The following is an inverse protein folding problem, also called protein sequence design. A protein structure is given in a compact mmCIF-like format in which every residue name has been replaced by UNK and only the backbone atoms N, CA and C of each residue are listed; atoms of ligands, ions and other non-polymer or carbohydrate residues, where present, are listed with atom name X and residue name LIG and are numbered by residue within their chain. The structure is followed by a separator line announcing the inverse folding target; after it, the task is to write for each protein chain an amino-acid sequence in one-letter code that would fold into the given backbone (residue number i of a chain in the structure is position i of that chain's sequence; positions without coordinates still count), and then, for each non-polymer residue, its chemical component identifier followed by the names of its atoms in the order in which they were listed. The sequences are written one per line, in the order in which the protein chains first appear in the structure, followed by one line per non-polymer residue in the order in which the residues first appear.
data_IF_559948816308
#
_entry.id   IF_559948816308
#
_cell.length_a   1.000
_cell.length_b   1.000
_cell.length_c   1.000
_cell.angle_alpha   90.00
_cell.angle_beta   90.00
_cell.angle_gamma   90.00
#
_symmetry.space_group_name_H-M   'P 1'
#
loop_
_entity.id
_entity.type
_entity.pdbx_description
1 polymer ?
#
# COMPACT_ATOMS: atom_id res chain seq x y z
N UNK A 1 10.63 -15.06 5.67
CA UNK A 1 11.40 -15.44 4.62
C UNK A 1 10.50 -15.88 3.17
N UNK A 2 9.68 -17.01 2.76
CA UNK A 2 9.09 -17.15 1.07
C UNK A 2 8.16 -16.34 0.64
N UNK A 3 7.99 -14.77 0.90
CA UNK A 3 7.61 -13.64 -0.34
C UNK A 3 8.91 -12.97 -0.48
N UNK A 4 10.20 -13.05 0.01
CA UNK A 4 11.08 -12.40 -0.33
C UNK A 4 12.33 -13.01 -1.53
N UNK A 5 12.02 -14.49 -1.05
CA UNK A 5 12.77 -15.31 -2.20
C UNK A 5 11.93 -15.09 -3.10
N UNK A 6 10.54 -15.12 -3.57
CA UNK A 6 9.86 -14.55 -4.76
C UNK A 6 10.02 -13.48 -5.42
N UNK A 7 10.42 -12.64 -4.21
CA UNK A 7 10.96 -11.30 -5.28
C UNK A 7 12.09 -10.95 -5.73
N UNK A 8 13.05 -11.73 -5.18
CA UNK A 8 14.53 -11.37 -5.72
C UNK A 8 14.95 -13.02 -6.20
N UNK A 9 14.16 -14.05 -6.62
CA UNK A 9 14.88 -15.27 -6.87
C UNK A 9 14.56 -14.54 -8.67
N UNK A 10 13.36 -14.29 -9.19
CA UNK A 10 13.66 -14.00 -10.75
C UNK A 10 14.58 -13.72 -11.36
N UNK A 11 15.07 -12.17 -10.92
CA UNK A 11 15.66 -11.08 -11.06
C UNK A 11 17.54 -11.52 -11.13
N UNK A 12 17.51 -12.50 -10.33
CA UNK A 12 19.46 -12.70 -9.87
C UNK A 12 19.47 -13.95 -10.43
N UNK A 13 18.10 -14.74 -11.09
CA UNK A 13 18.37 -15.85 -11.70
C UNK A 13 18.17 -16.14 -13.48
N UNK A 14 18.17 -14.29 -13.62
CA UNK A 14 17.89 -14.77 -15.26
C UNK A 14 19.69 -14.08 -15.84
N UNK A 15 20.03 -12.99 -14.97
CA UNK A 15 21.38 -12.84 -14.81
C UNK A 15 22.26 -14.02 -15.29
N UNK A 16 21.89 -15.19 -14.63
CA UNK A 16 22.85 -16.40 -14.72
C UNK A 16 22.77 -17.65 -15.62
N UNK A 17 21.31 -17.56 -15.80
CA UNK A 17 20.88 -18.33 -17.34
C UNK A 17 21.11 -17.88 -18.70
N UNK A 18 22.22 -16.97 -18.70
CA UNK A 18 22.83 -17.12 -19.87
C UNK A 18 24.10 -18.06 -19.83
N UNK A 19 24.41 -19.06 -19.25
CA UNK A 19 25.35 -19.78 -19.19
C UNK A 19 25.55 -20.98 -18.14
N UNK A 20 24.84 -22.30 -19.57
CA UNK A 20 25.04 -23.52 -19.05
C UNK A 20 23.21 -23.89 -18.56
N UNK A 21 23.14 -25.14 -19.36
CA UNK A 21 22.26 -26.01 -19.20
C UNK A 21 22.49 -26.99 -17.58
N UNK A 22 21.17 -26.80 -16.57
CA UNK A 22 21.36 -27.79 -15.52
C UNK A 22 20.36 -27.48 -14.72
N UNK A 23 18.76 -27.06 -14.91
CA UNK A 23 17.47 -27.21 -13.94
C UNK A 23 17.64 -28.22 -13.08
N UNK A 24 18.11 -29.44 -13.71
CA UNK A 24 17.37 -30.82 -13.10
C UNK A 24 18.97 -31.28 -11.73
N UNK A 25 20.23 -30.20 -11.69
CA UNK A 25 20.76 -30.82 -11.02
C UNK A 25 20.81 -29.91 -9.05
N UNK A 26 19.92 -29.03 -10.09
CA UNK A 26 19.70 -27.59 -8.81
C UNK A 26 18.64 -28.12 -7.81
N UNK A 27 18.00 -28.76 -8.57
CA UNK A 27 16.47 -29.66 -7.98
C UNK A 27 17.39 -30.60 -6.73
N UNK A 28 18.04 -31.74 -7.42
CA UNK A 28 18.50 -32.62 -6.09
C UNK A 28 19.04 -31.81 -5.00
N UNK A 29 19.74 -30.70 -4.85
CA UNK A 29 20.71 -30.13 -3.86
C UNK A 29 19.58 -29.09 -2.83
N UNK A 30 18.53 -28.92 -3.12
CA UNK A 30 17.09 -27.90 -1.84
C UNK A 30 16.27 -29.07 -1.32
N UNK A 31 16.58 -30.55 -2.32
CA UNK A 31 15.31 -31.59 -1.74
C UNK A 31 15.30 -31.66 0.01
N UNK A 32 15.25 -30.89 0.85
CA UNK A 32 14.83 -31.45 1.94
C UNK A 32 13.63 -32.20 2.22
N UNK A 33 13.91 -33.45 3.02
CA UNK A 33 13.69 -35.15 3.12
C UNK A 33 11.76 -34.50 3.10
N UNK A 34 11.39 -33.20 3.26
CA UNK A 34 10.17 -33.39 3.50
C UNK A 34 9.46 -32.73 2.55
N UNK A 35 8.74 -33.12 2.13
CA UNK A 35 7.99 -31.80 0.61
C UNK A 35 6.77 -31.91 0.95
N UNK A 36 7.08 -30.47 1.94
CA UNK A 36 6.01 -29.11 2.15
C UNK A 36 5.83 -28.38 1.35
N UNK A 37 7.24 -27.88 0.97
CA UNK A 37 7.74 -27.05 0.16
C UNK A 37 6.74 -26.45 -1.27
N UNK A 38 6.89 -27.29 -1.94
CA UNK A 38 6.36 -27.46 -3.48
C UNK A 38 4.58 -27.35 -3.63
N UNK A 39 3.80 -27.69 -2.76
CA UNK A 39 2.47 -27.51 -2.39
C UNK A 39 2.09 -26.05 -2.07
N UNK A 40 2.49 -25.67 -0.49
CA UNK A 40 2.41 -24.41 -0.28
C UNK A 40 2.63 -23.50 -1.09
N UNK A 41 3.73 -23.36 -2.10
CA UNK A 41 4.31 -22.43 -2.90
C UNK A 41 3.20 -22.29 -4.28
N UNK A 42 2.97 -23.43 -4.81
CA UNK A 42 1.56 -23.60 -5.55
C UNK A 42 0.25 -23.09 -5.28
N UNK A 43 0.03 -22.79 -4.00
CA UNK A 43 -1.20 -22.53 -3.26
C UNK A 43 -1.34 -21.13 -3.27
N UNK A 44 -0.01 -20.45 -2.60
CA UNK A 44 0.57 -19.37 -2.61
C UNK A 44 0.18 -18.21 -3.82
N UNK A 45 1.30 -18.98 -4.97
CA UNK A 45 0.81 -18.38 -6.63
C UNK A 45 -0.39 -18.18 -6.79
N UNK A 46 -1.17 -19.94 -6.78
CA UNK A 46 -2.28 -19.54 -6.99
C UNK A 46 -3.54 -18.38 -6.76
N UNK A 47 -3.01 -18.03 -5.49
CA UNK A 47 -4.33 -16.95 -4.62
C UNK A 47 -3.46 -15.51 -5.02
N UNK A 48 -2.37 -15.55 -5.35
CA UNK A 48 -1.73 -14.53 -6.08
C UNK A 48 -2.52 -14.05 -7.35
N UNK A 49 -2.35 -15.11 -7.83
CA UNK A 49 -2.49 -14.96 -9.30
C UNK A 49 -4.11 -14.52 -9.70
N UNK A 50 -4.79 -15.20 -9.22
CA UNK A 50 -6.35 -15.17 -8.67
C UNK A 50 -6.21 -13.57 -8.57
N UNK A 51 -6.35 -13.33 -7.20
CA UNK A 51 -6.63 -11.90 -6.96
C UNK A 51 -5.80 -10.98 -7.82
N UNK A 52 -4.96 -11.35 -8.11
CA UNK A 52 -4.10 -10.22 -9.42
C UNK A 52 -5.45 -10.35 -10.76
N UNK A 53 -5.24 -10.91 -11.09
CA UNK A 53 -6.00 -11.32 -12.64
C UNK A 53 -7.19 -10.92 -12.42
N UNK A 54 -8.24 -11.02 -11.40
CA UNK A 54 -9.58 -10.43 -11.11
C UNK A 54 -9.26 -8.81 -10.93
N UNK A 55 -8.31 -8.35 -10.71
CA UNK A 55 -8.41 -6.90 -10.39
C UNK A 55 -7.59 -5.92 -11.65
N UNK A 56 -6.83 -6.74 -12.69
CA UNK A 56 -6.47 -6.63 -13.88
C UNK A 56 -7.70 -6.97 -14.87
N UNK A 57 -8.72 -7.45 -15.06
CA UNK A 57 -10.10 -7.58 -15.42
C UNK A 57 -10.86 -6.88 -14.93
N UNK A 58 -11.12 -6.21 -14.14
CA UNK A 58 -12.06 -4.87 -13.32
C UNK A 58 -11.18 -3.85 -13.66
N UNK A 59 -9.71 -3.29 -13.81
CA UNK A 59 -9.14 -2.38 -14.65
C UNK A 59 -9.70 -2.04 -15.97
N UNK A 60 -9.32 -3.24 -16.75
CA UNK A 60 -9.67 -3.07 -18.28
C UNK A 60 -11.12 -2.99 -18.07
N UNK A 61 -11.95 -3.90 -17.62
CA UNK A 61 -13.30 -3.51 -18.02
C UNK A 61 -14.07 -1.82 -17.34
N UNK A 62 -13.58 -1.04 -16.48
CA UNK A 62 -13.55 0.36 -16.29
C UNK A 62 -12.97 0.99 -17.53
N UNK A 63 -11.73 0.79 -17.83
CA UNK A 63 -10.95 1.66 -18.76
C UNK A 63 -11.47 1.19 -20.39
N UNK A 64 -12.11 0.73 -20.70
CA UNK A 64 -13.29 0.06 -21.91
C UNK A 64 -14.63 0.94 -21.49
N UNK A 65 -14.96 0.96 -20.55
CA UNK A 65 -16.73 2.20 -20.07
C UNK A 65 -15.62 3.70 -20.02
N UNK A 66 -14.95 3.54 -19.31
CA UNK A 66 -14.24 4.96 -19.45
C UNK A 66 -13.67 5.37 -21.05
N UNK A 67 -13.78 4.49 -21.88
CA UNK A 67 -13.36 4.59 -22.94
C UNK A 67 -14.93 4.96 -24.09
N UNK A 68 -15.47 4.16 -24.06
CA UNK A 68 -16.98 4.46 -24.54
C UNK A 68 -17.47 5.81 -24.39
N UNK A 69 -17.29 6.02 -22.96
CA UNK A 69 -18.21 7.19 -22.65
C UNK A 69 -17.44 8.20 -22.86
N UNK A 70 -16.28 8.49 -23.12
CA UNK A 70 -15.10 9.63 -23.70
C UNK A 70 -16.02 9.40 -25.45
N UNK A 71 -15.91 8.20 -26.07
CA UNK A 71 -15.99 8.38 -27.40
C UNK A 71 -17.52 9.08 -27.56
N UNK A 72 -18.35 8.92 -26.67
CA UNK A 72 -20.34 9.07 -26.81
C UNK A 72 -19.88 11.14 -26.20
N UNK A 73 -18.96 10.92 -25.57
CA UNK A 73 -18.89 12.53 -25.45
C UNK A 73 -18.54 13.52 -26.10
N UNK A 74 -17.49 12.88 -26.85
CA UNK A 74 -16.08 13.45 -28.02
C UNK A 74 -17.15 14.58 -28.98
N UNK A 75 -17.98 14.87 -28.57
CA UNK A 75 -18.82 15.95 -29.03
C UNK A 75 -17.99 17.02 -28.63
N UNK A 76 -17.60 16.98 -27.23
CA UNK A 76 -17.05 18.27 -26.72
C UNK A 76 -15.58 18.46 -25.89
N UNK A 77 -14.69 17.31 -25.36
CA UNK A 77 -13.60 17.35 -25.14
C UNK A 77 -12.46 16.17 -25.21
N UNK A 78 -11.08 16.67 -24.90
CA UNK A 78 -10.22 15.72 -25.43
C UNK A 78 -9.42 14.88 -24.21
N UNK A 79 -9.97 13.92 -23.53
CA UNK A 79 -9.68 13.66 -22.31
C UNK A 79 -7.80 12.75 -22.60
N UNK A 80 -7.65 13.24 -21.37
CA UNK A 80 -6.30 12.73 -21.05
C UNK A 80 -6.17 11.71 -20.36
N UNK A 81 -5.18 10.66 -20.91
CA UNK A 81 -5.34 9.12 -20.33
C UNK A 81 -6.16 7.91 -20.13
N UNK A 82 -6.77 8.13 -20.83
CA UNK A 82 -8.24 7.20 -21.77
C UNK A 82 -7.30 6.25 -22.86
N UNK A 83 -7.86 5.16 -23.04
CA UNK A 83 -6.84 3.85 -23.39
C UNK A 83 -7.29 4.43 -25.45
N UNK A 84 -6.45 3.62 -26.26
CA UNK A 84 -6.59 4.48 -27.66
C UNK A 84 -7.54 4.03 -28.40
N UNK A 85 -7.58 2.16 -27.86
CA UNK A 85 -8.22 1.81 -28.23
C UNK A 85 -9.24 0.20 -27.51
N UNK A 86 -10.13 -0.41 -27.93
CA UNK A 86 -10.40 -1.24 -26.88
C UNK A 86 -9.54 -2.70 -27.18
N UNK A 87 -8.84 -2.83 -25.99
CA UNK A 87 -8.06 -4.66 -26.47
C UNK A 87 -9.16 -5.82 -26.64
N UNK A 88 -8.05 -6.13 -27.54
CA UNK A 88 -8.31 -7.98 -27.94
C UNK A 88 -7.94 -8.78 -26.54
N UNK A 89 -8.93 -9.81 -26.98
CA UNK A 89 -8.25 -10.90 -25.72
C UNK A 89 -6.73 -11.04 -25.30
N UNK A 90 -6.04 -11.49 -26.49
CA UNK A 90 -5.00 -11.38 -26.17
C UNK A 90 -3.81 -10.35 -25.20
N UNK A 91 -4.20 -9.23 -25.74
CA UNK A 91 -3.89 -8.12 -24.55
C UNK A 91 -3.88 -7.86 -23.30
N UNK A 92 -5.23 -8.20 -23.02
CA UNK A 92 -6.30 -8.80 -21.82
C UNK A 92 -5.03 -9.38 -21.01
N UNK A 93 -5.07 -10.41 -21.97
CA UNK A 93 -4.37 -11.23 -20.78
C UNK A 93 -2.87 -11.61 -20.48
N UNK A 94 -2.31 -10.91 -21.63
CA UNK A 94 -0.95 -10.17 -21.46
C UNK A 94 -0.81 -9.34 -20.54
N UNK A 95 -2.06 -8.15 -20.45
CA UNK A 95 -1.89 -7.21 -19.30
C UNK A 95 -1.97 -7.80 -18.01
N UNK A 96 -2.94 -8.74 -18.11
CA UNK A 96 -3.31 -9.42 -17.09
C UNK A 96 -2.19 -10.59 -15.89
N UNK A 97 -1.46 -10.61 -16.93
CA UNK A 97 -0.40 -12.34 -16.59
C UNK A 97 0.89 -11.35 -16.82
N UNK A 98 0.89 -10.10 -17.04
CA UNK A 98 1.91 -9.21 -17.16
C UNK A 98 2.89 -9.85 -15.79
N UNK A 99 4.52 -10.20 -16.43
CA UNK A 99 5.58 -10.78 -15.40
C UNK A 99 5.93 -9.72 -14.38
N UNK A 100 5.95 -8.36 -14.92
CA UNK A 100 7.12 -7.17 -13.97
C UNK A 100 5.50 -6.33 -12.74
N UNK A 101 4.47 -6.35 -13.39
CA UNK A 101 3.01 -6.10 -12.91
C UNK A 101 3.42 -7.88 -11.17
N UNK A 102 2.81 -8.91 -12.23
CA UNK A 102 2.46 -9.83 -11.18
C UNK A 102 3.63 -10.14 -10.32
N UNK A 103 5.00 -10.45 -10.20
CA UNK A 103 5.84 -10.41 -8.83
C UNK A 103 5.97 -9.55 -8.11
N UNK A 104 5.62 -8.04 -8.44
CA UNK A 104 5.58 -6.45 -7.70
C UNK A 104 4.59 -6.13 -7.05
N UNK A 105 3.42 -6.48 -7.15
CA UNK A 105 2.18 -6.48 -6.45
C UNK A 105 1.58 -5.06 -7.09
N UNK A 106 2.17 -4.86 -7.62
CA UNK A 106 1.94 -2.99 -7.86
C UNK A 106 0.69 -3.09 -8.90
N UNK A 107 -0.08 -2.02 -9.00
CA UNK A 107 -1.29 -1.55 -9.66
C UNK A 107 -1.02 -0.29 -10.71
N UNK A 108 -0.95 -0.69 -11.81
CA UNK A 108 -1.42 0.41 -13.13
C UNK A 108 -2.13 0.05 -13.49
N UNK A 109 -2.52 1.21 -14.40
CA UNK A 109 -3.66 1.14 -15.64
C UNK A 109 -3.64 0.29 -16.72
N UNK A 110 -4.23 -0.12 -17.61
CA UNK A 110 -4.10 -0.84 -18.96
C UNK A 110 -3.53 0.22 -19.59
N UNK A 111 -3.90 1.51 -19.73
CA UNK A 111 -3.42 2.37 -20.16
C UNK A 111 -1.57 2.62 -19.93
N UNK A 112 -1.24 2.39 -19.06
CA UNK A 112 -0.17 2.39 -18.99
C UNK A 112 0.81 1.65 -19.90
N UNK A 113 0.26 0.29 -19.38
CA UNK A 113 0.14 -0.95 -19.78
C UNK A 113 1.16 -0.58 -21.60
N UNK A 114 -0.08 -0.15 -22.19
CA UNK A 114 -0.21 0.29 -23.33
C UNK A 114 0.97 1.09 -24.15
N UNK A 115 1.17 2.03 -22.93
CA UNK A 115 2.12 3.19 -23.20
C UNK A 115 3.66 2.46 -23.62
N UNK A 116 3.61 1.58 -22.43
CA UNK A 116 5.31 0.84 -21.88
C UNK A 116 5.61 0.01 -23.39
N UNK A 117 4.52 -0.49 -24.17
CA UNK A 117 4.22 -1.44 -25.31
C UNK A 117 4.70 -0.41 -26.42
N UNK A 118 4.28 0.40 -26.35
CA UNK A 118 4.68 1.39 -27.50
C UNK A 118 5.34 2.57 -27.59
N UNK A 119 6.64 2.54 -26.43
CA UNK A 119 6.94 3.74 -26.22
C UNK A 119 8.19 4.20 -27.03
N UNK A 120 8.76 5.30 -28.14
CA UNK A 120 8.95 5.64 -29.45
C UNK A 120 10.64 5.58 -29.17
N UNK A 121 11.03 5.46 -28.08
CA UNK A 121 12.66 5.01 -27.91
C UNK A 121 13.26 4.71 -26.44
N UNK A 122 12.73 3.54 -25.96
CA UNK A 122 12.85 2.35 -24.79
C UNK A 122 14.03 2.96 -24.13
N UNK A 123 15.46 2.40 -25.25
CA UNK A 123 16.44 2.38 -24.84
C UNK A 123 16.82 4.19 -24.07
N UNK A 124 16.28 5.45 -24.47
CA UNK A 124 16.71 6.51 -24.28
C UNK A 124 16.21 6.92 -22.77
N UNK A 125 14.94 5.98 -22.20
CA UNK A 125 15.05 6.01 -20.83
C UNK A 125 15.43 5.57 -19.83
N UNK A 126 15.62 6.80 -18.72
CA UNK A 126 16.97 6.70 -17.69
C UNK A 126 16.54 6.39 -16.81
N UNK A 127 17.11 4.79 -16.77
CA UNK A 127 16.47 3.55 -15.56
C UNK A 127 17.38 3.53 -14.43
N UNK A 128 18.49 3.79 -14.95
CA UNK A 128 19.99 3.65 -13.89
C UNK A 128 20.31 4.28 -12.47
N UNK A 129 19.64 6.00 -12.82
CA UNK A 129 20.07 6.71 -11.91
C UNK A 129 18.55 6.32 -10.80
N UNK A 130 17.44 6.22 -11.43
CA UNK A 130 16.11 6.21 -10.38
C UNK A 130 16.12 4.64 -9.51
N UNK A 131 16.85 3.48 -10.45
CA UNK A 131 16.88 2.29 -9.86
C UNK A 131 17.85 2.53 -9.06
N UNK A 132 19.11 2.95 -8.53
CA UNK A 132 20.16 3.03 -7.88
C UNK A 132 19.50 4.04 -6.46
N UNK A 133 18.66 4.94 -6.72
CA UNK A 133 17.81 6.02 -5.61
C UNK A 133 16.77 5.15 -5.19
N UNK A 134 16.26 4.21 -5.43
CA UNK A 134 15.58 3.31 -4.57
C UNK A 134 16.38 2.05 -4.08
N UNK A 135 17.32 1.30 -4.80
CA UNK A 135 17.86 0.03 -4.18
C UNK A 135 19.42 0.71 -3.54
N UNK A 136 19.73 1.83 -3.21
CA UNK A 136 20.73 2.17 -1.82
C UNK A 136 20.06 2.32 -0.39
N UNK A 137 18.20 2.50 -0.89
CA UNK A 137 17.47 2.22 0.65
C UNK A 137 17.38 0.79 1.01
N UNK A 138 17.44 0.09 0.33
CA UNK A 138 17.03 -1.34 0.36
C UNK A 138 17.86 -2.15 1.93
N UNK A 139 19.31 -1.44 1.45
CA UNK A 139 20.34 -2.55 2.39
C UNK A 139 20.12 -2.24 3.78
N UNK A 140 19.18 -0.71 4.12
CA UNK A 140 19.23 -0.46 5.65
C UNK A 140 17.81 -0.54 5.83
N UNK A 141 16.93 -0.64 5.29
CA UNK A 141 15.34 -1.13 5.14
C UNK A 141 15.88 -3.09 5.82
N UNK A 142 16.63 -3.42 5.27
CA UNK A 142 17.14 -4.68 5.30
C UNK A 142 17.62 -5.41 6.65
N UNK A 143 18.76 -4.76 6.75
CA UNK A 143 19.28 -5.15 7.97
C UNK A 143 18.50 -4.26 8.97
N UNK A 144 18.00 -3.28 9.02
CA UNK A 144 17.12 -2.62 10.23
C UNK A 144 15.95 -3.38 10.02
N UNK A 145 15.57 -4.35 9.27
CA UNK A 145 14.11 -5.42 9.36
C UNK A 145 14.62 -6.83 10.49
N UNK A 146 16.31 -7.01 10.22
CA UNK A 146 16.63 -8.34 10.58
C UNK A 146 17.16 -7.78 11.88
N UNK A 147 17.54 -6.44 12.46
CA UNK A 147 18.09 -6.31 13.86
C UNK A 147 16.70 -6.42 14.40
N UNK A 148 15.65 -5.12 14.14
CA UNK A 148 14.51 -5.17 15.19
C UNK A 148 13.51 -6.38 15.08
N UNK A 149 13.62 -6.82 14.31
CA UNK A 149 12.90 -8.48 14.68
C UNK A 149 13.30 -9.92 15.18
N UNK A 150 15.02 -9.17 15.44
CA UNK A 150 15.63 -10.38 16.39
C UNK A 150 15.51 -9.95 17.66
N UNK A 151 15.58 -8.88 17.80
CA UNK A 151 15.49 -8.29 19.53
C UNK A 151 13.88 -8.34 19.91
N UNK A 152 12.95 -7.58 18.79
CA UNK A 152 11.62 -7.89 19.20
C UNK A 152 10.92 -8.95 18.14
N UNK A 153 11.14 -10.02 17.89
CA UNK A 153 10.21 -11.22 17.51
C UNK A 153 8.29 -10.77 17.26
N UNK A 154 7.98 -10.45 16.68
CA UNK A 154 6.72 -10.29 16.40
C UNK A 154 5.43 -11.08 16.80
N UNK A 155 5.89 -12.86 16.56
CA UNK A 155 5.73 -13.56 17.13
C UNK A 155 5.15 -13.68 18.61
N UNK A 156 6.04 -12.79 19.63
CA UNK A 156 5.94 -12.81 20.76
C UNK A 156 4.29 -12.66 21.09
N UNK A 157 4.18 -11.70 20.45
CA UNK A 157 2.82 -11.13 20.64
C UNK A 157 1.39 -12.24 21.10
N UNK A 158 1.71 -13.11 20.70
CA UNK A 158 0.60 -14.63 20.78
C UNK A 158 1.11 -15.37 22.10
N UNK A 159 2.64 -15.38 22.77
CA UNK A 159 2.70 -16.21 23.92
C UNK A 159 2.40 -15.24 25.19
N UNK A 160 1.87 -16.62 25.93
CA UNK A 160 1.06 -15.94 27.01
C UNK A 160 2.09 -15.03 28.06
N UNK A 161 3.18 -15.55 27.39
CA UNK A 161 4.29 -14.59 28.64
C UNK A 161 4.44 -13.19 28.27
N UNK A 162 4.00 -13.26 26.93
CA UNK A 162 3.78 -11.16 26.91
C UNK A 162 2.99 -10.89 27.46
N UNK A 163 1.38 -11.27 27.81
CA UNK A 163 0.13 -11.33 28.67
C UNK A 163 0.51 -10.80 30.24
N UNK A 164 1.40 -11.72 30.64
CA UNK A 164 2.26 -11.27 32.22
C UNK A 164 3.22 -9.99 32.00
N UNK A 165 3.04 -9.64 31.23
CA UNK A 165 4.08 -8.05 31.02
C UNK A 165 2.93 -7.08 31.39
N UNK A 166 3.62 -6.27 32.08
CA UNK A 166 2.75 -4.50 32.74
C UNK A 166 2.32 -3.99 31.42
N UNK A 167 1.38 -3.26 31.54
CA UNK A 167 0.68 -2.41 30.24
C UNK A 167 1.80 -1.26 29.65
N UNK A 168 2.80 -0.44 30.40
CA UNK A 168 3.46 0.10 29.41
C UNK A 168 4.39 -0.96 28.78
N UNK A 169 4.65 -2.07 29.15
CA UNK A 169 5.64 -3.06 28.25
C UNK A 169 4.83 -3.32 26.91
N UNK A 170 3.58 -3.78 27.21
CA UNK A 170 2.89 -4.14 26.16
C UNK A 170 2.51 -2.97 25.29
N UNK A 171 2.30 -2.11 25.47
CA UNK A 171 2.35 -0.36 24.71
C UNK A 171 3.24 -0.67 23.94
N UNK A 172 4.57 -0.09 24.49
CA UNK A 172 5.54 -0.46 23.72
C UNK A 172 5.84 -1.08 23.18
N UNK A 173 5.57 -2.71 23.06
CA UNK A 173 6.25 -3.65 22.27
C UNK A 173 5.53 -3.83 20.97
N UNK A 174 4.07 -2.92 20.72
CA UNK A 174 3.18 -2.70 19.39
C UNK A 174 4.42 -1.56 18.76
N UNK A 175 5.23 -1.34 19.43
CA UNK A 175 6.09 0.06 18.19
C UNK A 175 7.01 -0.48 17.26
N UNK A 176 7.86 -1.19 18.29
CA UNK A 176 8.82 -2.29 17.34
C UNK A 176 8.44 -3.19 16.17
N UNK A 177 7.42 -3.71 16.76
CA UNK A 177 6.57 -5.11 15.90
C UNK A 177 5.63 -4.05 14.68
N UNK A 178 5.13 -3.14 14.87
CA UNK A 178 4.52 -2.50 13.73
C UNK A 178 5.73 -1.83 13.10
N UNK A 179 6.82 -1.18 13.91
CA UNK A 179 7.96 -0.83 12.48
C UNK A 179 8.89 -1.73 11.68
N UNK A 180 9.00 -2.95 12.64
CA UNK A 180 9.37 -4.09 11.77
C UNK A 180 8.52 -4.70 10.49
N UNK A 181 7.31 -4.19 10.81
CA UNK A 181 5.93 -4.46 9.69
C UNK A 181 6.08 -3.59 9.00
N UNK A 182 6.59 -2.37 9.00
CA UNK A 182 6.43 -1.18 8.23
C UNK A 182 7.78 -1.24 7.20
N UNK A 183 8.98 -1.39 8.23
CA UNK A 183 10.14 -1.61 7.10
C UNK A 183 10.63 -2.57 6.10
N UNK A 184 9.88 -4.15 6.58
CA UNK A 184 9.34 -4.99 5.45
C UNK A 184 8.91 -4.89 4.37
N UNK A 185 7.15 -3.86 4.86
CA UNK A 185 6.95 -3.77 3.57
C UNK A 185 7.58 -2.70 2.87
N UNK A 186 8.12 -1.83 2.97
CA UNK A 186 9.06 -0.75 2.28
C UNK A 186 10.17 -1.17 1.54
N UNK A 187 10.81 -2.13 2.11
CA UNK A 187 11.59 -3.03 1.09
C UNK A 187 11.19 -3.68 0.41
N UNK A 188 9.97 -4.15 0.89
CA UNK A 188 9.02 -4.90 -0.25
C UNK A 188 8.62 -4.47 -1.64
N UNK A 189 8.05 -2.81 -1.41
CA UNK A 189 7.31 -1.92 -2.78
C UNK A 189 9.13 -1.21 -3.46
N UNK A 190 9.89 -0.87 -2.58
CA UNK A 190 11.23 -0.51 -3.19
C UNK A 190 11.82 -1.79 -3.96
N UNK A 191 11.89 -2.95 -3.71
CA UNK A 191 11.85 -3.79 -4.40
C UNK A 191 10.91 -4.26 -5.94
N UNK A 192 9.89 -3.75 -5.79
CA UNK A 192 8.70 -3.47 -6.71
C UNK A 192 9.04 -2.77 -7.35
N UNK A 193 8.67 -1.54 -6.94
CA UNK A 193 9.58 -0.07 -8.12
C UNK A 193 10.60 -0.61 -8.57
N UNK A 194 11.40 -1.00 -8.08
CA UNK A 194 12.87 -1.29 -8.97
C UNK A 194 12.90 -2.14 -10.12
N UNK A 195 11.80 -3.22 -10.07
CA UNK A 195 11.39 -4.06 -11.22
C UNK A 195 11.04 -3.53 -12.31
N UNK A 196 9.74 -2.64 -11.80
CA UNK A 196 9.56 -1.49 -13.03
C UNK A 196 10.31 -0.88 -13.65
N UNK A 197 11.11 0.09 -12.94
CA UNK A 197 12.24 0.86 -13.09
C UNK A 197 13.08 -0.23 -13.92
N UNK A 198 13.60 -0.92 -13.69
CA UNK A 198 14.50 -1.83 -14.64
C UNK A 198 13.92 -2.34 -16.04
N UNK A 199 12.40 -2.23 -16.01
CA UNK A 199 11.15 -2.67 -17.33
C UNK A 199 11.42 -1.43 -18.21
N UNK A 200 11.20 -0.19 -17.29
CA UNK A 200 11.00 0.67 -18.33
C UNK A 200 9.37 1.24 -18.01
N UNK A 201 8.86 0.45 -17.09
CA UNK A 201 7.32 0.52 -17.21
C UNK A 201 7.06 1.83 -15.58
N UNK A 202 6.07 2.27 -16.20
CA UNK A 202 5.65 3.47 -16.02
C UNK A 202 6.41 5.31 -15.62
N UNK A 203 7.40 4.72 -16.24
CA UNK A 203 7.74 5.54 -16.99
C UNK A 203 7.51 7.45 -17.92
N UNK A 204 7.32 8.19 -17.60
CA UNK A 204 6.95 9.41 -18.47
C UNK A 204 7.72 10.69 -18.47
N UNK A 205 7.49 11.44 -19.06
CA UNK A 205 8.39 12.59 -18.97
C UNK A 205 7.71 13.60 -18.16
N UNK A 206 8.46 14.25 -17.73
CA UNK A 206 8.24 15.20 -16.42
C UNK A 206 7.52 16.47 -16.59
N UNK A 207 7.15 16.74 -17.72
CA UNK A 207 6.01 17.72 -17.98
C UNK A 207 4.86 17.07 -18.12
N UNK A 208 4.94 15.87 -18.37
CA UNK A 208 3.37 14.75 -18.60
C UNK A 208 2.92 14.52 -16.64
N UNK A 209 3.94 15.16 -16.01
CA UNK A 209 3.44 14.82 -14.05
C UNK A 209 3.28 13.63 -13.95
N UNK A 210 3.42 12.81 -14.59
CA UNK A 210 3.74 11.20 -13.92
C UNK A 210 2.67 10.53 -14.69
N UNK A 211 1.66 11.50 -15.52
CA UNK A 211 0.54 10.63 -16.46
C UNK A 211 0.62 10.57 -17.46
N UNK A 212 -0.43 8.93 -17.74
CA UNK A 212 -0.11 9.30 -19.22
C UNK A 212 -0.57 9.73 -20.43
N UNK A 213 -0.03 9.71 -21.60
CA UNK A 213 0.19 10.76 -22.31
C UNK A 213 0.79 10.52 -23.35
N UNK A 214 0.70 10.75 -24.43
CA UNK A 214 1.11 10.15 -25.83
C UNK A 214 2.39 11.13 -25.75
N UNK A 215 3.46 10.44 -25.86
CA UNK A 215 5.33 10.65 -25.49
C UNK A 215 5.36 11.03 -27.30
N UNK A 216 5.18 12.77 -27.37
CA UNK A 216 6.28 13.20 -28.27
C UNK A 216 7.69 13.01 -28.48
N UNK A 217 8.66 13.05 -29.72
CA UNK A 217 9.86 12.82 -29.56
C UNK A 217 10.27 14.11 -29.40
N UNK A 218 11.58 13.91 -28.44
CA UNK A 218 12.46 14.86 -27.89
C UNK A 218 11.90 15.00 -26.51
N UNK A 219 11.81 14.36 -25.57
CA UNK A 219 12.11 15.11 -24.23
C UNK A 219 12.88 14.37 -23.45
N UNK A 220 13.54 15.21 -22.44
CA UNK A 220 14.98 15.28 -22.19
C UNK A 220 14.45 14.53 -20.56
N UNK A 221 14.02 14.29 -20.10
CA UNK A 221 13.74 14.26 -18.27
C UNK A 221 12.68 12.98 -18.52
N UNK A 222 12.52 11.97 -17.60
CA UNK A 222 11.61 10.93 -17.36
C UNK A 222 11.54 10.92 -16.06
N UNK A 223 10.69 10.60 -15.08
CA UNK A 223 10.30 10.28 -13.91
C UNK A 223 9.18 9.09 -13.72
N UNK A 224 9.12 7.83 -12.51
CA UNK A 224 8.66 6.91 -12.16
C UNK A 224 7.57 7.25 -11.17
N UNK A 225 6.91 8.45 -10.74
CA UNK A 225 6.14 8.26 -9.89
C UNK A 225 4.84 7.84 -10.14
N UNK A 226 4.49 7.53 -11.18
CA UNK A 226 3.45 6.82 -11.87
C UNK A 226 3.53 4.86 -11.07
N UNK A 227 4.17 4.52 -10.99
CA UNK A 227 4.52 3.20 -10.43
C UNK A 227 5.48 3.24 -8.55
N UNK A 228 4.82 4.60 -8.23
CA UNK A 228 5.71 4.55 -6.84
C UNK A 228 4.33 4.09 -5.99
N UNK A 229 4.68 3.28 -4.92
CA UNK A 229 3.87 2.50 -4.18
C UNK A 229 3.99 3.36 -2.60
N UNK A 230 4.72 3.54 -2.94
CA UNK A 230 5.80 3.85 -0.91
C UNK A 230 6.07 5.24 -0.78
N UNK A 231 6.19 6.37 -0.16
CA UNK A 231 6.64 7.32 0.76
C UNK A 231 7.16 7.18 2.14
N UNK A 232 8.01 6.16 2.34
CA UNK A 232 8.74 5.69 4.07
C UNK A 232 8.43 7.33 4.77
N UNK A 233 9.36 8.36 4.33
CA UNK A 233 9.60 9.64 5.02
C UNK A 233 7.90 10.53 5.28
N UNK A 234 6.93 10.16 4.20
CA UNK A 234 5.77 10.74 4.54
C UNK A 234 5.04 9.94 5.27
N UNK A 235 5.19 8.34 5.21
CA UNK A 235 4.61 7.43 6.43
C UNK A 235 5.10 7.71 7.74
N UNK A 236 5.95 7.96 8.22
CA UNK A 236 6.68 8.09 9.52
C UNK A 236 6.11 9.28 9.97
N UNK A 237 6.50 10.31 9.34
CA UNK A 237 6.87 12.12 9.27
C UNK A 237 5.49 12.88 9.31
N UNK A 238 4.57 12.42 8.32
CA UNK A 238 3.06 13.42 8.37
C UNK A 238 2.44 13.29 9.68
N UNK A 239 1.88 13.90 9.94
CA UNK A 239 0.99 14.68 11.28
C UNK A 239 -0.34 13.67 10.83
N UNK A 240 -0.87 14.25 10.11
CA UNK A 240 -2.12 13.25 10.33
C UNK A 240 -2.20 11.89 9.50
N UNK A 241 -3.28 11.33 10.39
CA UNK A 241 -3.74 9.79 10.05
C UNK A 241 -3.93 10.03 8.04
N UNK A 242 -4.80 10.97 7.43
CA UNK A 242 -5.42 10.55 6.63
C UNK A 242 -3.80 10.71 5.47
N UNK A 243 -3.05 11.65 5.60
CA UNK A 243 -1.84 11.90 5.18
C UNK A 243 -0.73 10.80 5.01
N UNK A 244 -0.89 10.23 6.10
CA UNK A 244 -0.18 8.83 6.23
C UNK A 244 -0.23 7.89 4.92
N UNK A 245 -2.23 7.25 5.48
CA UNK A 245 -2.74 6.51 4.37
C UNK A 245 -2.36 7.01 2.63
N UNK A 246 -2.21 8.16 2.44
CA UNK A 246 -1.51 8.70 1.30
C UNK A 246 -0.16 8.32 0.27
N UNK A 247 0.80 8.22 1.97
CA UNK A 247 2.04 7.56 1.53
C UNK A 247 1.96 6.26 1.32
N UNK A 248 1.18 5.20 1.99
CA UNK A 248 1.31 4.15 1.93
C UNK A 248 0.46 2.76 0.97
N UNK A 249 1.06 1.98 0.42
CA UNK A 249 0.67 1.65 -0.82
C UNK A 249 -0.05 2.38 -1.87
N UNK A 250 0.62 3.07 -2.49
CA UNK A 250 -0.13 4.41 -3.19
C UNK A 250 -1.13 3.70 -4.62
N UNK A 251 -0.68 3.32 -4.83
CA UNK A 251 -0.91 2.78 -5.61
C UNK A 251 -2.53 1.69 -6.31
N UNK A 252 -2.88 0.92 -4.88
CA UNK A 252 -3.96 0.73 -4.15
C UNK A 252 -4.25 1.51 -3.52
N UNK A 253 -4.31 2.49 -2.98
CA UNK A 253 -5.08 3.53 -2.51
C UNK A 253 -5.96 4.48 -3.44
N UNK A 254 -5.34 4.44 -4.69
CA UNK A 254 -5.49 5.32 -5.55
C UNK A 254 -6.26 4.04 -6.77
N UNK A 255 -6.36 2.89 -6.82
CA UNK A 255 -7.36 1.89 -7.33
C UNK A 255 -8.75 1.59 -6.40
N UNK A 256 -8.45 1.91 -4.62
CA UNK A 256 -9.72 2.02 -3.99
C UNK A 256 -10.46 3.30 -4.27
N UNK A 257 -10.08 4.25 -4.20
CA UNK A 257 -10.12 5.84 -4.59
C UNK A 257 -11.39 5.69 -6.48
N UNK A 258 -10.60 5.20 -6.60
CA UNK A 258 -11.75 5.72 -8.01
C UNK A 258 -12.48 4.08 -8.26
N UNK A 259 -12.54 3.32 -7.67
CA UNK A 259 -13.29 2.03 -8.00
C UNK A 259 -14.13 1.80 -6.79
N UNK A 260 -13.93 1.86 -5.41
CA UNK A 260 -15.05 2.35 -4.62
C UNK A 260 -15.39 3.39 -4.13
N UNK A 261 -14.52 4.38 -3.40
CA UNK A 261 -14.58 5.48 -2.56
C UNK A 261 -15.45 6.50 -3.42
N UNK A 262 -15.18 6.82 -4.83
CA UNK A 262 -16.40 7.68 -5.68
C UNK A 262 -17.25 7.32 -5.61
N UNK A 263 -17.50 5.82 -6.42
CA UNK A 263 -18.74 5.03 -6.29
C UNK A 263 -19.67 5.07 -5.28
N UNK A 264 -19.28 5.09 -4.05
CA UNK A 264 -20.57 5.38 -3.07
C UNK A 264 -21.44 6.31 -3.34
N UNK A 265 -22.80 6.15 -3.21
CA UNK A 265 -23.83 6.66 -4.12
C UNK A 265 -24.21 8.14 -3.35
N UNK A 266 -23.83 8.01 -1.47
CA UNK A 266 -24.13 8.72 -0.56
C UNK A 266 -23.02 9.36 -0.65
N UNK A 267 -22.47 10.69 -1.05
CA UNK A 267 -21.77 11.56 -1.28
C UNK A 267 -21.25 12.82 -0.12
N UNK A 268 -22.67 12.39 0.93
CA UNK A 268 -22.52 13.62 2.18
C UNK A 268 -22.12 12.61 3.36
N UNK A 269 -21.57 11.35 3.40
CA UNK A 269 -21.68 10.37 4.56
C UNK A 269 -20.28 9.96 4.54
N UNK A 270 -18.82 10.57 4.81
CA UNK A 270 -17.28 10.73 4.46
C UNK A 270 -17.55 9.12 5.58
N UNK A 271 -18.07 9.11 6.73
CA UNK A 271 -17.71 8.08 7.29
C UNK A 271 -18.30 6.70 6.42
N UNK A 272 -18.70 6.23 6.09
CA UNK A 272 -19.67 5.54 5.42
C UNK A 272 -19.12 5.16 4.60
N UNK A 273 -18.22 5.91 3.38
CA UNK A 273 -17.56 5.90 1.92
C UNK A 273 -15.57 5.54 3.04
N UNK A 274 -15.27 5.71 4.16
CA UNK A 274 -13.98 5.03 4.34
C UNK A 274 -14.58 3.80 4.74
N UNK A 275 -15.56 3.97 5.59
CA UNK A 275 -15.42 2.40 6.11
C UNK A 275 -16.27 1.72 5.07
N UNK A 276 -16.47 1.96 3.73
CA UNK A 276 -17.07 0.93 2.97
C UNK A 276 -16.06 0.54 2.46
N UNK A 277 -14.84 1.08 1.78
CA UNK A 277 -13.87 1.28 1.62
C UNK A 277 -12.74 0.68 2.42
N UNK A 278 -12.67 0.77 3.55
CA UNK A 278 -12.03 -0.15 4.09
C UNK A 278 -12.23 -1.36 4.11
N UNK A 279 -13.47 -1.70 4.53
CA UNK A 279 -14.55 -3.06 4.32
C UNK A 279 -13.70 -4.04 3.55
N UNK A 280 -13.65 -3.76 2.09
CA UNK A 280 -13.15 -3.85 0.77
C UNK A 280 -12.00 -4.06 1.12
N UNK A 281 -11.02 -3.09 1.14
CA UNK A 281 -9.69 -3.39 1.59
C UNK A 281 -9.50 -4.90 2.56
N UNK A 282 -10.06 -4.74 3.39
CA UNK A 282 -9.99 -5.85 4.18
C UNK A 282 -10.44 -7.19 4.08
N UNK A 283 -11.03 -7.20 3.37
CA UNK A 283 -11.79 -8.63 2.38
C UNK A 283 -10.76 -8.45 1.21
N UNK A 284 -9.98 -7.81 0.86
CA UNK A 284 -8.52 -7.87 -0.21
C UNK A 284 -7.84 -8.30 0.85
N UNK A 285 -7.55 -8.45 1.79
CA UNK A 285 -6.20 -9.18 2.41
C UNK A 285 -6.96 -10.56 3.22
N UNK A 286 -7.77 -11.05 2.94
CA UNK A 286 -8.76 -12.00 3.58
C UNK A 286 -10.06 -11.98 4.49
N UNK A 287 -10.82 -13.17 4.51
CA UNK A 287 -12.11 -13.08 5.27
C UNK A 287 -11.61 -13.46 6.57
N UNK A 288 -9.91 -13.03 6.81
CA UNK A 288 -9.73 -13.42 8.45
C UNK A 288 -10.44 -11.84 9.45
N UNK A 289 -10.80 -12.49 10.67
CA UNK A 289 -11.85 -11.07 11.41
C UNK A 289 -10.60 -10.18 11.49
N UNK A 290 -9.22 -10.59 11.86
CA UNK A 290 -8.57 -9.68 12.68
C UNK A 290 -8.12 -8.14 11.64
N UNK A 291 -8.15 -8.69 10.04
CA UNK A 291 -8.38 -7.34 9.40
C UNK A 291 -9.43 -6.87 8.98
N UNK A 292 -10.59 -7.29 9.17
CA UNK A 292 -12.12 -6.58 9.49
C UNK A 292 -11.63 -5.71 10.72
N UNK A 293 -11.49 -5.98 11.67
CA UNK A 293 -11.02 -5.28 12.51
C UNK A 293 -10.31 -3.89 12.62
N UNK A 294 -8.79 -4.70 12.28
CA UNK A 294 -8.05 -3.39 11.91
C UNK A 294 -8.02 -1.88 11.09
N UNK A 295 -9.26 -2.52 9.55
CA UNK A 295 -9.27 -1.81 8.82
C UNK A 295 -10.47 -0.77 9.48
N UNK A 296 -11.43 -1.42 9.51
CA UNK A 296 -12.63 -0.62 10.68
C UNK A 296 -12.21 0.07 11.51
N UNK A 297 -11.34 0.30 12.06
CA UNK A 297 -10.89 0.95 13.22
C UNK A 297 -10.31 2.07 12.73
N UNK A 298 -9.76 2.23 11.30
CA UNK A 298 -9.35 3.43 10.26
C UNK A 298 -9.85 4.71 10.50
N UNK A 299 -11.65 4.34 9.95
CA UNK A 299 -12.80 5.52 9.57
C UNK A 299 -12.84 6.02 10.73
N UNK A 300 -12.84 5.55 12.27
CA UNK A 300 -13.06 5.91 13.45
C UNK A 300 -12.01 6.79 13.46
N UNK A 301 -10.71 6.45 13.64
CA UNK A 301 -9.65 7.47 13.80
C UNK A 301 -9.71 9.01 13.04
N UNK A 302 -10.33 8.53 12.11
CA UNK A 302 -10.43 9.81 10.70
C UNK A 302 -11.26 10.61 10.97
N UNK A 303 -12.39 10.71 11.38
CA UNK A 303 -13.63 11.25 11.99
C UNK A 303 -13.41 12.02 13.04
N UNK A 304 -12.40 11.28 13.74
CA UNK A 304 -11.74 12.04 15.80
C UNK A 304 -10.77 12.81 15.27
N UNK A 305 -10.17 12.42 13.86
CA UNK A 305 -8.82 13.80 13.37
C UNK A 305 -9.55 14.73 13.04
N UNK A 306 -10.57 14.46 12.10
CA UNK A 306 -11.19 15.73 11.77
C UNK A 306 -11.90 16.47 12.57
N UNK A 307 -13.02 16.13 13.24
CA UNK A 307 -13.41 16.60 14.80
C UNK A 307 -12.41 17.73 15.51
N UNK A 308 -11.27 16.66 16.16
CA UNK A 308 -10.18 17.59 16.44
C UNK A 308 -9.74 19.11 15.95
N UNK A 309 -9.85 18.59 14.27
CA UNK A 309 -8.91 19.81 13.72
C UNK A 309 -10.52 20.79 13.65
N UNK A 310 -11.07 20.27 13.60
CA UNK A 310 -12.82 21.68 13.17
C UNK A 310 -12.77 22.16 14.30
N UNK A 311 -13.10 21.82 15.67
CA UNK A 311 -12.78 22.44 17.23
C UNK A 311 -12.07 22.58 17.15
N UNK A 312 -10.86 22.36 17.49
CA UNK A 312 -9.75 22.78 18.76
C UNK A 312 -8.46 23.17 17.68
N UNK A 313 -7.89 22.54 16.65
CA UNK A 313 -6.80 22.73 16.39
C UNK A 313 -6.47 23.56 15.34
N UNK A 314 -7.07 23.71 14.44
CA UNK A 314 -7.41 25.33 13.55
C UNK A 314 -7.75 26.76 14.07
N UNK A 315 -7.88 26.50 15.51
CA UNK A 315 -8.31 27.60 16.46
C UNK A 315 -7.06 28.22 17.65
N UNK A 316 -6.29 27.53 17.52
CA UNK A 316 -5.11 27.33 18.60
C UNK A 316 -4.20 28.67 17.83
N UNK A 317 -3.37 29.39 18.90
CA UNK A 317 -2.32 29.61 18.50
C UNK A 317 -1.13 29.10 17.33
N UNK A 318 -0.30 30.13 16.85
CA UNK A 318 0.58 29.22 15.83
C UNK A 318 1.87 28.53 16.67
N UNK A 319 2.58 28.90 17.98
CA UNK A 319 3.05 27.94 19.02
C UNK A 319 2.46 26.65 19.09
N UNK A 320 0.94 27.46 19.88
CA UNK A 320 -0.04 26.27 20.22
C UNK A 320 0.04 24.83 18.92
N UNK A 321 0.07 25.23 17.54
CA UNK A 321 -0.06 24.11 16.79
C UNK A 321 0.90 23.59 16.37
N UNK A 322 2.14 23.87 17.07
CA UNK A 322 3.59 23.37 16.69
C UNK A 322 3.33 21.99 17.60
N UNK A 323 2.98 21.89 18.82
CA UNK A 323 3.16 21.33 20.10
C UNK A 323 1.74 20.10 19.48
N UNK A 324 0.81 20.66 19.01
CA UNK A 324 -0.56 20.05 18.85
C UNK A 324 0.12 19.24 17.65
N UNK A 325 0.60 19.72 16.75
CA UNK A 325 1.09 18.94 15.68
C UNK A 325 2.37 17.91 15.98
N UNK A 326 2.67 18.07 16.73
CA UNK A 326 3.75 16.87 17.60
C UNK A 326 3.04 15.75 18.23
N UNK A 327 2.13 16.25 18.96
CA UNK A 327 1.38 14.78 20.04
C UNK A 327 0.18 14.41 18.89
N UNK A 328 0.12 14.64 17.98
CA UNK A 328 -0.72 14.20 16.46
C UNK A 328 -0.18 13.53 16.14
N UNK A 329 1.48 13.60 15.55
CA UNK A 329 1.92 12.80 15.20
C UNK A 329 2.39 11.60 16.04
N UNK A 330 2.95 11.66 16.89
CA UNK A 330 2.74 10.64 18.57
C UNK A 330 1.76 9.81 18.09
N UNK A 331 0.50 10.28 18.27
CA UNK A 331 -0.78 9.67 18.41
C UNK A 331 -1.47 8.90 17.20
N UNK A 332 -0.95 9.15 16.37
CA UNK A 332 -1.06 8.87 14.74
C UNK A 332 -0.28 7.65 14.74
N UNK A 333 0.78 7.82 15.36
CA UNK A 333 2.39 6.38 15.31
C UNK A 333 1.31 5.51 15.92
N UNK A 334 1.14 5.78 17.13
CA UNK A 334 -0.04 4.83 18.00
C UNK A 334 -1.16 4.49 17.63
N UNK A 335 -1.99 5.06 16.85
CA UNK A 335 -2.51 4.37 15.83
C UNK A 335 -2.05 3.17 15.07
N UNK A 336 -1.45 4.28 14.37
CA UNK A 336 -0.86 2.66 13.67
C UNK A 336 -0.35 1.43 13.95
N UNK A 337 0.04 1.71 15.20
CA UNK A 337 0.95 0.68 15.51
C UNK A 337 -0.44 -0.29 16.71
N UNK A 338 -1.01 0.10 17.13
CA UNK A 338 -2.14 -0.95 17.35
C UNK A 338 -2.88 -1.54 16.32
N UNK A 339 -3.35 -0.36 15.32
CA UNK A 339 -4.17 -1.56 14.03
C UNK A 339 -3.34 -2.42 13.35
N UNK A 340 -1.83 -2.43 13.24
CA UNK A 340 -0.77 -2.94 12.44
C UNK A 340 -0.94 -4.52 13.68
N UNK A 341 -1.01 -3.94 14.91
CA UNK A 341 -1.02 -5.85 15.63
C UNK A 341 -2.22 -6.51 15.62
N UNK A 342 -3.46 -5.61 15.46
CA UNK A 342 -4.78 -6.22 15.05
C UNK A 342 -4.30 -7.14 13.07
N UNK A 343 -3.92 -6.39 12.22
CA UNK A 343 -3.37 -7.02 11.33
C UNK A 343 -2.71 -8.32 10.72
N UNK A 344 -1.79 -7.94 12.03
CA UNK A 344 -0.63 -9.36 12.38
C UNK A 344 -1.13 -10.45 12.99
N UNK A 345 -1.84 -10.14 14.17
CA UNK A 345 -2.96 -11.62 14.80
C UNK A 345 -3.56 -12.04 13.91
N UNK A 346 -4.52 -11.46 12.85
CA UNK A 346 -5.38 -12.23 12.04
C UNK A 346 -6.63 -12.97 12.37
N UNK A 347 -6.46 -13.61 13.91
CA UNK A 347 -7.48 -14.12 14.59
C UNK A 347 -8.71 -13.29 15.14
N UNK A 348 -9.71 -13.94 15.28
CA UNK A 348 -10.69 -12.53 15.86
C UNK A 348 -10.62 -12.46 17.66
N UNK A 349 -10.06 -14.00 18.14
CA UNK A 349 -9.90 -13.69 19.49
C UNK A 349 -8.34 -13.22 20.18
N UNK A 350 -7.51 -13.23 19.13
CA UNK A 350 -5.90 -13.02 18.80
C UNK A 350 -5.92 -11.79 19.21
N UNK A 351 -6.83 -10.49 18.17
CA UNK A 351 -6.66 -9.49 18.12
C UNK A 351 -7.71 -8.87 19.43
N UNK A 352 -9.14 -9.29 20.04
CA UNK A 352 -9.51 -9.04 20.89
C UNK A 352 -8.94 -9.47 22.30
N UNK A 353 -7.93 -10.35 22.80
CA UNK A 353 -7.26 -10.54 23.23
C UNK A 353 -6.03 -9.49 23.71
N UNK A 354 -5.55 -9.18 23.03
CA UNK A 354 -4.76 -8.04 22.51
C UNK A 354 -5.15 -6.83 22.92
N UNK A 355 -6.22 -6.54 21.99
CA UNK A 355 -6.71 -5.10 22.48
C UNK A 355 -7.37 -4.91 23.77
N UNK A 356 -7.65 -5.70 24.39
CA UNK A 356 -8.59 -5.75 25.72
C UNK A 356 -7.10 -5.50 26.88
N UNK A 357 -6.15 -6.27 26.30
CA UNK A 357 -4.80 -6.58 26.95
C UNK A 357 -4.23 -5.05 27.32
N UNK A 358 -4.37 -4.35 26.27
CA UNK A 358 -4.11 -2.16 26.23
C UNK A 358 -5.24 -1.59 26.76
N UNK A 359 -6.35 -2.28 27.18
CA UNK A 359 -7.88 -1.53 27.68
C UNK A 359 -8.39 -0.81 26.12
N UNK A 360 -8.67 -1.34 25.19
CA UNK A 360 -8.93 -0.55 24.21
C UNK A 360 -8.49 0.73 23.70
N UNK A 361 -7.19 1.26 24.10
CA UNK A 361 -6.72 2.61 24.64
C UNK A 361 -6.80 3.53 23.07
N UNK A 362 -6.53 3.09 22.04
CA UNK A 362 -6.79 3.44 20.44
C UNK A 362 -8.50 3.68 20.30
N UNK A 363 -9.39 3.00 20.35
CA UNK A 363 -10.55 3.07 20.46
C UNK A 363 -11.24 3.77 21.13
N UNK A 364 -10.77 3.97 22.49
CA UNK A 364 -11.32 5.17 23.21
C UNK A 364 -10.74 6.28 23.36
N UNK A 365 -9.48 6.36 22.92
CA UNK A 365 -9.27 7.66 22.91
C UNK A 365 -9.84 8.28 21.59
N UNK A 366 -9.86 7.80 20.29
CA UNK A 366 -10.57 8.28 19.12
C UNK A 366 -11.72 8.61 18.75
N UNK A 367 -13.30 8.06 20.30
CA UNK A 367 -14.00 8.45 20.35
C UNK A 367 -13.94 9.14 21.37
N UNK A 368 -13.23 9.68 22.83
CA UNK A 368 -12.80 10.18 23.32
C UNK A 368 -12.51 11.73 22.46
N UNK A 369 -11.24 12.09 21.56
CA UNK A 369 -11.18 12.73 20.55
C UNK A 369 -12.34 13.37 19.91
N UNK A 370 -13.24 12.37 19.13
CA UNK A 370 -14.41 12.67 18.69
C UNK A 370 -15.72 13.46 19.27
N UNK A 371 -15.79 13.08 20.49
CA UNK A 371 -16.54 13.84 21.19
C UNK A 371 -16.22 15.46 21.72
N UNK A 372 -14.78 15.44 22.17
CA UNK A 372 -14.53 16.56 22.53
C UNK A 372 -14.07 17.82 21.17
N UNK A 373 -13.91 16.71 20.20
CA UNK A 373 -13.72 18.10 19.31
C UNK A 373 -15.03 18.44 18.52
N UNK A 374 -15.87 17.54 18.88
CA UNK A 374 -17.40 18.31 18.42
C UNK A 374 -17.99 19.07 19.44
N UNK A 375 -17.95 18.79 20.66
CA UNK A 375 -17.86 19.81 21.76
C UNK A 375 -17.32 21.08 21.74
N UNK A 376 -16.21 21.28 21.28
CA UNK A 376 -15.63 22.49 21.09
C UNK A 376 -15.47 23.25 19.60
N UNK A 377 -16.53 22.25 18.73
CA UNK A 377 -16.89 23.26 17.50
C UNK A 377 -18.07 23.83 17.76
N UNK A 378 -18.89 22.81 18.65
CA UNK A 378 -20.18 23.51 18.93
C UNK A 378 -20.14 25.00 19.28
N UNK A 379 -19.16 24.73 20.82
CA UNK A 379 -18.86 25.80 21.33
C UNK A 379 -18.45 27.17 21.15
N UNK A 380 -17.84 27.09 19.76
CA UNK A 380 -17.50 27.94 19.48
C UNK A 380 -18.36 28.75 17.88
N UNK A 381 -19.32 27.83 17.97
CA UNK A 381 -20.57 28.38 16.77
C UNK A 381 -21.25 28.88 17.65
N UNK A 382 -21.52 28.46 19.60
CA UNK A 382 -22.55 29.51 19.99
C UNK A 382 -21.43 30.66 20.10
N UNK A 383 -20.58 30.46 20.00
CA UNK A 383 -19.78 32.29 20.62
C UNK A 383 -20.01 32.81 19.78
N UNK A 384 -19.90 32.83 18.21
CA UNK A 384 -20.23 33.96 17.16
C UNK A 384 -21.27 34.35 16.68
#
# INVERSE_FOLDING_TARGET
MDIFILALFPQIYLLQISRDNTFDQICATFAHPQGSWPKLWLVKVRRVLGLRGTKSLLLIAHDVKEFIQVKEQEVTSNAIGVIPEIPGLPEILCYSYCYVGLMTGLFYRYRTYHDWLNQPNPSEIPTWKPLLYRLVMMPVFATTFLGVSYIWPPEFLQNVAFYEKGLYFRLFYMMPVSFVFRVRNYMTWYGAESACITAGLGAYPTWANSKPADVETGCVAYDYETIRNIDPYGTEFCIKVKDGIHCWNMTVQWWFYQYTYKNVTDKNHFLLRYAWTMAISAYWHGLRPGYYLSFLTIPLCLVAEEAMEDGLLRNLSPSGRIYANWTHRLLKMRAYDYVCVGFLLRSFEGTICYWRSVHYCVHVGAVSFLVVGKVMGALHEWQR
#
